data_IF_135238845850
#
_entry.id   IF_135238845850
#
_cell.length_a   1.000
_cell.length_b   1.000
_cell.length_c   1.000
_cell.angle_alpha   90.00
_cell.angle_beta   90.00
_cell.angle_gamma   90.00
#
_symmetry.space_group_name_H-M   'P 1'
#
loop_
_entity.id
_entity.type
_entity.pdbx_description
1 polymer ?
#
# COMPACT_ATOMS: atom_id res chain seq x y z
N UNK A 1 4.46 -5.25 -38.04
CA UNK A 1 5.26 -4.19 -37.29
C UNK A 1 4.62 -5.33 -35.94
N UNK A 2 5.49 -5.88 -35.20
CA UNK A 2 5.50 -6.98 -34.17
C UNK A 2 4.68 -5.86 -32.71
N UNK A 3 3.97 -6.35 -32.56
CA UNK A 3 3.35 -5.81 -31.21
C UNK A 3 4.63 -5.71 -29.57
N UNK A 4 4.98 -4.83 -29.56
CA UNK A 4 5.76 -4.54 -28.03
C UNK A 4 4.81 -5.11 -27.39
N UNK A 5 5.06 -6.37 -26.34
CA UNK A 5 4.24 -6.56 -25.30
C UNK A 5 5.14 -5.61 -24.37
N UNK A 6 4.36 -4.49 -23.78
CA UNK A 6 4.33 -3.89 -22.49
C UNK A 6 5.26 -4.85 -21.42
N UNK A 7 6.15 -4.63 -20.54
CA UNK A 7 6.37 -5.20 -19.66
C UNK A 7 6.09 -4.89 -18.53
N UNK A 8 5.71 -5.46 -17.31
CA UNK A 8 5.10 -4.94 -16.16
C UNK A 8 4.94 -3.95 -15.91
N UNK A 9 6.35 -3.41 -15.44
CA UNK A 9 6.98 -1.96 -15.18
C UNK A 9 6.22 -0.79 -15.91
N UNK A 10 6.19 -0.87 -17.03
CA UNK A 10 5.81 -0.03 -17.98
C UNK A 10 4.13 0.02 -18.02
N UNK A 11 3.53 -0.70 -17.53
CA UNK A 11 1.87 -1.04 -17.42
C UNK A 11 2.07 -0.71 -15.90
N UNK A 12 2.65 -0.81 -14.99
CA UNK A 12 2.41 -0.12 -13.77
C UNK A 12 2.49 1.05 -13.59
N UNK A 13 4.15 1.47 -14.12
CA UNK A 13 4.38 3.17 -14.44
C UNK A 13 3.12 3.93 -14.42
N UNK A 14 2.58 3.68 -15.91
CA UNK A 14 1.43 4.19 -16.56
C UNK A 14 -0.02 4.16 -15.54
N UNK A 15 -0.43 3.09 -14.40
CA UNK A 15 -1.37 3.35 -14.13
C UNK A 15 -1.52 3.69 -13.07
N UNK A 16 -0.23 4.00 -12.50
CA UNK A 16 0.62 5.11 -11.26
C UNK A 16 0.26 6.62 -12.16
N UNK A 17 0.72 6.88 -12.58
CA UNK A 17 0.48 8.17 -13.33
C UNK A 17 -1.07 8.43 -13.75
N UNK A 18 -1.57 7.72 -14.10
CA UNK A 18 -3.29 7.99 -14.41
C UNK A 18 -3.75 7.55 -13.06
N UNK A 19 -3.54 7.19 -12.14
CA UNK A 19 -4.36 7.63 -10.49
C UNK A 19 -3.74 8.53 -9.87
N UNK A 20 -2.54 8.89 -10.02
CA UNK A 20 -2.21 10.39 -9.68
C UNK A 20 -2.68 11.81 -10.40
N UNK A 21 -3.50 11.48 -11.82
CA UNK A 21 -3.61 12.40 -12.02
C UNK A 21 -5.55 11.98 -11.76
N UNK A 22 -5.94 11.37 -12.01
CA UNK A 22 -7.62 11.64 -12.37
C UNK A 22 -7.93 10.80 -10.96
N UNK A 23 -7.01 10.02 -9.76
CA UNK A 23 -7.60 9.56 -8.58
C UNK A 23 -7.44 10.54 -7.52
N UNK A 24 -5.91 10.89 -7.73
CA UNK A 24 -5.34 11.38 -6.43
C UNK A 24 -6.05 12.73 -6.45
N UNK A 25 -5.95 13.31 -7.82
CA UNK A 25 -6.44 14.90 -8.06
C UNK A 25 -7.78 15.15 -7.46
N UNK A 26 -8.79 13.82 -7.21
CA UNK A 26 -10.05 14.21 -7.53
C UNK A 26 -10.53 13.94 -5.80
N UNK A 27 -9.57 13.00 -4.87
CA UNK A 27 -9.44 13.54 -3.47
C UNK A 27 -9.91 14.50 -2.86
N UNK A 28 -10.66 15.02 -1.91
CA UNK A 28 -10.90 16.56 -1.03
C UNK A 28 -10.21 16.15 -0.08
N UNK A 29 -9.83 15.18 1.00
CA UNK A 29 -9.65 14.70 2.16
C UNK A 29 -8.34 14.95 1.69
N UNK A 30 -7.25 15.46 2.92
CA UNK A 30 -5.61 15.47 2.93
C UNK A 30 -5.00 14.42 2.94
N UNK A 31 -5.89 13.68 4.30
CA UNK A 31 -5.58 12.61 4.82
C UNK A 31 -5.78 11.66 3.82
N UNK A 32 -6.92 11.44 2.98
CA UNK A 32 -6.63 10.44 1.76
C UNK A 32 -5.43 10.65 0.77
N UNK A 33 -5.50 11.79 0.08
CA UNK A 33 -4.63 11.85 -0.30
C UNK A 33 -2.86 11.53 0.08
N UNK A 34 -2.53 11.68 1.24
CA UNK A 34 -1.41 11.20 2.15
C UNK A 34 -1.73 9.79 1.90
N UNK A 35 -1.94 9.53 2.58
CA UNK A 35 -2.52 7.78 2.33
C UNK A 35 -2.33 7.18 0.81
N UNK A 36 -2.47 7.68 0.01
CA UNK A 36 -2.82 7.13 -1.43
C UNK A 36 -0.91 7.48 -1.87
N UNK A 37 -0.55 8.84 -1.74
CA UNK A 37 1.39 8.50 -1.87
C UNK A 37 1.94 7.13 -1.06
N UNK A 38 1.20 6.69 0.37
CA UNK A 38 2.25 5.98 1.17
C UNK A 38 1.58 4.52 -0.01
N UNK A 39 0.75 4.48 -0.38
CA UNK A 39 0.60 3.07 -1.02
C UNK A 39 1.14 2.82 -2.49
N UNK A 40 1.34 4.16 -3.23
CA UNK A 40 2.23 4.51 -4.47
C UNK A 40 3.87 4.13 -3.74
N UNK A 41 4.35 4.49 -2.68
CA UNK A 41 5.52 4.30 -2.06
C UNK A 41 5.43 2.33 -1.95
N UNK A 42 4.49 1.69 -1.34
CA UNK A 42 4.31 0.28 -0.97
C UNK A 42 4.25 -0.39 -2.06
N UNK A 43 4.00 -0.10 -3.29
CA UNK A 43 3.98 -0.43 -4.17
C UNK A 43 5.37 -0.51 -5.38
N UNK A 44 5.69 0.77 -5.21
CA UNK A 44 7.20 1.02 -5.94
C UNK A 44 8.27 -0.01 -5.03
N UNK A 45 8.24 -0.26 -4.00
CA UNK A 45 9.32 -1.33 -3.02
C UNK A 45 9.15 -2.66 -3.65
N UNK A 46 8.08 -3.08 -4.33
CA UNK A 46 7.69 -4.31 -4.32
C UNK A 46 6.98 -4.55 -6.00
N UNK A 47 7.20 -3.46 -6.84
CA UNK A 47 7.35 -3.53 -8.37
C UNK A 47 7.79 -5.12 -9.01
N UNK A 48 8.88 -5.28 -8.31
CA UNK A 48 9.11 -6.98 -9.03
C UNK A 48 8.74 -8.15 -9.04
N UNK A 49 8.25 -8.09 -7.65
CA UNK A 49 7.39 -9.03 -6.73
C UNK A 49 6.26 -9.21 -7.34
N UNK A 50 5.57 -7.76 -7.61
CA UNK A 50 4.39 -7.87 -8.00
C UNK A 50 4.21 -8.41 -9.56
N UNK A 51 5.37 -8.06 -10.81
CA UNK A 51 5.60 -8.38 -12.00
C UNK A 51 5.96 -9.95 -11.68
N UNK A 52 6.00 -11.09 -10.99
CA UNK A 52 6.35 -12.65 -11.02
C UNK A 52 5.25 -12.92 -10.33
N UNK A 53 3.85 -12.54 -10.02
CA UNK A 53 2.80 -12.94 -9.11
C UNK A 53 1.65 -13.51 -10.35
N UNK A 54 2.17 -13.61 -11.40
CA UNK A 54 1.19 -14.42 -12.07
C UNK A 54 -0.50 -13.91 -12.26
N UNK A 55 -0.91 -12.67 -11.55
CA UNK A 55 -1.50 -12.08 -11.45
C UNK A 55 -2.30 -11.59 -12.48
N UNK A 56 -2.83 -11.26 -13.06
CA UNK A 56 -3.60 -11.08 -14.77
C UNK A 56 -3.44 -9.28 -14.74
N UNK A 57 -4.32 -8.66 -13.95
CA UNK A 57 -4.35 -7.01 -14.31
C UNK A 57 -3.53 -6.40 -13.24
N UNK A 58 -2.74 -5.53 -13.54
CA UNK A 58 -1.94 -4.34 -12.94
C UNK A 58 -2.78 -3.58 -11.61
N UNK A 59 -4.39 -3.61 -11.62
CA UNK A 59 -4.81 -2.95 -11.06
C UNK A 59 -5.58 -3.80 -9.59
N UNK A 60 -5.40 -5.07 -10.17
CA UNK A 60 -5.89 -6.13 -9.15
C UNK A 60 -4.67 -6.45 -7.91
N UNK A 61 -3.09 -6.59 -8.94
CA UNK A 61 -1.94 -6.66 -8.36
C UNK A 61 -2.04 -5.21 -6.98
N UNK A 62 -2.19 -4.65 -7.50
CA UNK A 62 -1.72 -3.23 -7.09
C UNK A 62 -2.70 -3.29 -5.46
N UNK A 63 -4.09 -3.47 -5.74
CA UNK A 63 -5.31 -3.71 -4.95
C UNK A 63 -4.36 -4.93 -3.68
N UNK A 64 -4.17 -6.33 -4.25
CA UNK A 64 -3.96 -7.27 -3.60
C UNK A 64 -2.64 -6.68 -2.62
N UNK A 65 -1.18 -5.87 -3.47
CA UNK A 65 -0.33 -5.65 -2.39
C UNK A 65 -0.68 -4.64 -0.89
N UNK A 66 -1.64 -3.33 -1.62
CA UNK A 66 -2.14 -2.51 -0.61
C UNK A 66 -3.11 -3.33 0.53
N UNK A 67 -3.98 -4.54 0.76
CA UNK A 67 -4.41 -4.93 1.29
C UNK A 67 -3.00 -5.44 1.90
N UNK A 68 -2.48 -6.39 1.28
CA UNK A 68 -0.62 -7.01 2.22
C UNK A 68 -0.29 -5.95 3.31
N UNK A 69 -0.06 -4.69 2.72
CA UNK A 69 0.36 -3.22 3.54
C UNK A 69 -0.51 -3.27 4.96
N UNK A 70 -1.75 -3.03 4.42
CA UNK A 70 -2.73 -3.15 5.25
C UNK A 70 -2.69 -4.11 6.48
N UNK A 71 -2.56 -4.95 6.07
CA UNK A 71 -2.79 -5.97 6.89
C UNK A 71 -1.78 -6.21 7.78
N UNK A 72 -0.17 -6.08 7.94
CA UNK A 72 0.93 -5.50 8.30
C UNK A 72 0.64 -4.45 9.39
N UNK A 73 0.74 -3.11 8.37
CA UNK A 73 0.40 -2.17 9.42
C UNK A 73 -0.53 -2.36 10.72
N UNK A 74 -1.57 -2.93 10.25
CA UNK A 74 -2.85 -3.21 11.38
C UNK A 74 -2.45 -4.18 12.71
N UNK A 75 -1.49 -4.81 11.95
CA UNK A 75 -0.84 -5.87 12.74
C UNK A 75 0.23 -5.49 13.76
N UNK A 76 1.03 -4.18 13.40
CA UNK A 76 2.05 -3.76 14.03
C UNK A 76 1.50 -2.90 15.44
N UNK A 77 0.21 -1.54 14.62
CA UNK A 77 -0.73 -1.22 15.57
C UNK A 77 -0.91 -2.04 16.65
N UNK A 78 -1.50 -3.27 16.17
CA UNK A 78 -2.51 -3.64 17.31
C UNK A 78 -1.24 -4.48 18.65
N UNK A 79 0.07 -4.95 17.98
CA UNK A 79 0.90 -5.01 19.46
C UNK A 79 1.51 -3.86 19.43
N UNK A 80 1.88 -2.25 18.77
CA UNK A 80 1.93 -1.78 19.88
C UNK A 80 0.95 -0.64 21.12
N UNK A 81 -0.46 -0.86 20.49
CA UNK A 81 -1.51 -1.07 21.71
C UNK A 81 -1.33 -1.72 22.48
N UNK A 82 -1.12 -3.31 22.43
CA UNK A 82 -1.05 -3.98 23.50
C UNK A 82 0.26 -3.94 24.78
N UNK A 83 1.13 -4.08 23.63
CA UNK A 83 2.84 -3.20 24.89
C UNK A 83 2.26 -2.33 25.65
N UNK A 84 1.51 -0.58 25.12
CA UNK A 84 1.41 0.33 25.93
C UNK A 84 0.27 -0.34 26.82
N UNK A 85 -0.74 -1.51 26.77
CA UNK A 85 -1.96 -1.53 27.60
C UNK A 85 -0.90 -1.98 28.52
N UNK A 86 -0.11 -3.26 28.63
CA UNK A 86 0.61 -3.81 29.71
C UNK A 86 1.65 -2.72 30.71
N UNK A 87 2.10 -1.94 30.08
CA UNK A 87 3.09 -0.87 30.83
C UNK A 87 2.01 0.08 31.35
N UNK A 88 1.02 0.12 31.35
CA UNK A 88 -0.68 1.07 32.06
C UNK A 88 -0.73 0.20 32.99
N UNK A 89 -0.92 -0.84 32.95
CA UNK A 89 -1.27 -2.45 33.72
C UNK A 89 -0.13 -2.62 34.89
N UNK A 90 1.08 -2.22 34.26
CA UNK A 90 2.43 -2.22 35.07
C UNK A 90 2.72 -1.21 36.63
N UNK A 91 1.97 0.13 35.64
CA UNK A 91 2.36 1.42 35.74
C UNK A 91 1.33 1.64 37.30
N UNK A 92 -0.23 1.23 36.88
CA UNK A 92 -1.34 0.99 37.99
C UNK A 92 -1.01 0.08 39.04
N UNK A 93 -0.53 -0.78 38.95
CA UNK A 93 -0.06 -2.15 40.17
C UNK A 93 0.53 -1.90 41.02
N UNK A 94 1.49 -0.39 40.43
CA UNK A 94 2.83 0.14 41.24
C UNK A 94 2.49 1.39 42.19
N UNK A 95 1.36 1.71 41.96
CA UNK A 95 0.27 2.78 42.79
C UNK A 95 -0.35 2.10 44.16
#
# INVERSE_FOLDING_TARGET
>A
MGRITPSFRQLFLSEVEQLRKDFQGALLDKGNREAFDLLIRAWCSEDHAMGNSNVPCTLDIMNLMANVHNRKCVGQLRNEIKECDEKIREIERRM
#
